data_IF_479252749478
#
_entry.id   IF_479252749478
#
_cell.length_a   1.000
_cell.length_b   1.000
_cell.length_c   1.000
_cell.angle_alpha   90.00
_cell.angle_beta   90.00
_cell.angle_gamma   90.00
#
_symmetry.space_group_name_H-M   'P 1'
#
loop_
_entity.id
_entity.type
_entity.pdbx_description
1 polymer ?
#
# COMPACT_ATOMS: atom_id res chain seq x y z
N UNK A 1 -7.92 -1.44 -3.65
CA UNK A 1 -7.90 -2.07 -2.28
C UNK A 1 -7.85 -0.71 -1.34
N UNK A 2 -8.02 -0.38 -0.32
CA UNK A 2 -8.25 1.00 0.46
C UNK A 2 -7.50 0.89 2.19
N UNK A 3 -7.11 2.10 2.24
CA UNK A 3 -6.53 1.94 3.75
C UNK A 3 -7.31 3.27 4.32
N UNK A 4 -7.69 3.24 5.68
CA UNK A 4 -7.74 4.52 6.51
C UNK A 4 -6.58 5.12 7.02
N UNK A 5 -6.36 6.11 7.49
CA UNK A 5 -5.15 6.61 8.53
C UNK A 5 -6.09 6.83 9.81
N UNK A 6 -6.23 5.88 10.59
CA UNK A 6 -6.24 6.21 12.15
C UNK A 6 -5.40 6.77 12.98
N UNK A 7 -4.16 7.43 12.38
CA UNK A 7 -2.93 7.51 13.03
C UNK A 7 -3.71 9.61 12.92
N UNK A 8 -3.57 10.28 14.06
CA UNK A 8 -3.62 11.70 13.95
C UNK A 8 -2.65 12.67 13.40
N UNK A 9 -1.74 12.25 12.65
CA UNK A 9 -0.94 12.70 11.71
C UNK A 9 -0.87 11.84 10.49
N UNK A 10 -0.43 12.74 9.05
CA UNK A 10 -0.34 12.72 8.13
C UNK A 10 1.13 11.49 7.90
N UNK A 11 0.55 10.31 7.12
CA UNK A 11 0.90 9.41 6.77
C UNK A 11 1.58 9.48 5.15
N UNK A 12 2.97 9.00 4.75
CA UNK A 12 3.21 8.72 3.39
C UNK A 12 3.97 7.32 3.54
N UNK A 13 3.29 7.34 2.06
CA UNK A 13 2.98 5.80 1.41
C UNK A 13 4.76 5.76 0.86
N UNK A 14 5.73 4.92 1.18
CA UNK A 14 6.66 4.44 0.92
C UNK A 14 6.97 3.40 0.17
N UNK A 15 6.10 2.26 0.06
CA UNK A 15 5.94 1.03 -0.50
C UNK A 15 4.52 0.63 -0.73
N UNK A 16 3.90 -0.44 -1.34
CA UNK A 16 2.98 -1.18 -1.23
C UNK A 16 3.28 -2.51 -1.59
N UNK A 17 3.63 -3.82 -1.27
CA UNK A 17 3.70 -4.88 -1.60
C UNK A 17 2.67 -6.05 -1.78
N UNK A 18 2.29 -6.52 -2.84
CA UNK A 18 1.08 -7.45 -3.08
C UNK A 18 1.69 -8.51 -3.49
N UNK A 19 1.15 -9.67 -2.11
CA UNK A 19 1.69 -11.23 -2.54
C UNK A 19 0.89 -12.13 -2.14
N UNK A 20 0.65 -13.07 -3.46
CA UNK A 20 -0.16 -14.09 -3.63
C UNK A 20 -0.54 -15.17 -2.27
N UNK A 21 -0.30 -15.11 -1.67
CA UNK A 21 0.08 -16.18 -0.28
C UNK A 21 0.88 -17.38 -1.08
N UNK A 22 1.91 -17.68 -2.12
CA UNK A 22 2.29 -18.62 -2.67
C UNK A 22 3.85 -17.57 -2.99
N UNK A 23 3.96 -17.63 -4.33
CA UNK A 23 5.49 -17.53 -4.97
C UNK A 23 5.44 -16.38 -5.32
N UNK A 24 4.55 -15.61 -5.43
CA UNK A 24 4.46 -14.25 -6.55
C UNK A 24 4.30 -13.11 -5.77
N UNK A 25 4.70 -11.93 -5.76
CA UNK A 25 4.89 -10.56 -4.87
C UNK A 25 5.19 -9.90 -5.81
N UNK A 26 4.83 -8.29 -5.77
CA UNK A 26 5.00 -7.36 -6.40
C UNK A 26 5.26 -6.36 -5.46
N UNK A 27 6.14 -5.54 -5.96
CA UNK A 27 6.76 -4.22 -5.30
C UNK A 27 6.40 -2.98 -5.69
N UNK A 28 5.60 -2.31 -5.52
CA UNK A 28 5.37 -0.60 -5.39
C UNK A 28 6.13 0.30 -4.85
N UNK A 29 7.10 0.87 -4.92
CA UNK A 29 7.76 1.99 -4.35
C UNK A 29 6.93 3.19 -4.42
N UNK A 30 7.33 4.52 -2.92
CA UNK A 30 6.44 5.49 -3.51
C UNK A 30 7.38 6.40 -4.84
N UNK A 31 8.18 6.65 -5.38
CA UNK A 31 8.48 6.85 -6.70
C UNK A 31 7.58 6.35 -7.98
N UNK A 32 7.75 5.08 -7.83
CA UNK A 32 6.48 3.94 -8.99
C UNK A 32 5.15 4.79 -8.64
N UNK A 33 4.64 4.44 -7.66
CA UNK A 33 3.14 5.08 -7.15
C UNK A 33 3.00 6.58 -7.76
N UNK A 34 3.98 7.00 -7.27
CA UNK A 34 3.82 8.84 -8.08
C UNK A 34 4.42 9.28 -9.63
N UNK A 35 5.22 8.71 -9.97
CA UNK A 35 5.44 7.81 -11.53
C UNK A 35 3.13 7.25 -12.02
N UNK A 36 3.09 7.22 -11.80
CA UNK A 36 1.87 5.64 -12.02
C UNK A 36 0.74 6.94 -11.96
N UNK A 37 0.92 8.28 -10.86
CA UNK A 37 -0.30 9.27 -10.65
C UNK A 37 -1.01 8.88 -9.46
N UNK A 38 -0.56 7.81 -8.73
CA UNK A 38 -1.12 7.29 -7.37
C UNK A 38 -0.42 8.46 -6.61
N UNK A 39 -1.03 9.33 -5.79
CA UNK A 39 -0.85 9.98 -4.88
C UNK A 39 -0.54 9.35 -3.13
N UNK A 40 0.48 9.61 -2.61
CA UNK A 40 1.29 9.13 -1.44
C UNK A 40 0.77 9.60 -0.18
N UNK A 41 0.10 10.59 -0.35
CA UNK A 41 -0.27 11.30 0.85
C UNK A 41 -1.15 11.03 1.39
N UNK A 42 -1.41 10.44 2.91
CA UNK A 42 -2.50 9.92 3.80
C UNK A 42 -2.83 11.00 4.65
N UNK A 43 -3.80 11.94 4.67
CA UNK A 43 -3.82 12.75 5.50
C UNK A 43 -4.55 11.98 6.69
N UNK A 44 -4.81 12.29 7.85
CA UNK A 44 -5.46 12.08 9.27
C UNK A 44 -7.20 11.70 8.75
N UNK A 45 -7.54 10.80 9.46
CA UNK A 45 -8.61 10.52 9.25
C UNK A 45 -9.39 9.82 7.31
N UNK A 46 -8.66 10.20 6.76
CA UNK A 46 -8.93 10.06 5.15
C UNK A 46 -8.68 8.79 5.01
N UNK A 47 -9.29 8.25 3.69
CA UNK A 47 -9.03 6.70 3.62
C UNK A 47 -8.43 7.31 1.88
N UNK A 48 -6.89 6.57 1.77
CA UNK A 48 -6.30 6.79 1.02
C UNK A 48 -6.76 5.25 0.50
N UNK A 49 -6.42 4.91 -1.23
CA UNK A 49 -7.29 3.57 -2.13
C UNK A 49 -6.20 3.63 -3.42
N UNK A 50 -5.61 2.42 -3.43
CA UNK A 50 -5.25 2.21 -5.15
C UNK A 50 -5.77 0.72 -5.81
N UNK A 51 -5.61 0.95 -7.04
CA UNK A 51 -5.85 0.23 -8.26
C UNK A 51 -4.45 -0.03 -8.76
N UNK A 52 -4.31 -1.81 -8.37
CA UNK A 52 -2.74 -2.00 -8.99
C UNK A 52 -2.97 -3.07 -9.87
N UNK A 53 -2.33 -2.89 -11.11
CA UNK A 53 -2.37 -3.93 -12.10
C UNK A 53 -1.94 -5.66 -11.17
N UNK A 54 -2.62 -6.43 -11.46
CA UNK A 54 -2.76 -7.84 -11.03
C UNK A 54 -1.84 -8.35 -12.60
N UNK A 55 -0.36 -9.23 -11.68
CA UNK A 55 -0.35 -10.12 -13.36
C UNK A 55 -0.79 -11.81 -13.51
N UNK A 56 -0.74 -12.12 -14.40
CA UNK A 56 -1.33 -12.64 -14.94
C UNK A 56 -1.05 -14.44 -14.21
N UNK A 57 -1.71 -15.26 -13.35
CA UNK A 57 -1.20 -16.38 -12.95
C UNK A 57 -1.47 -15.92 -11.47
N UNK A 58 -1.99 -15.06 -10.96
CA UNK A 58 -1.65 -14.66 -9.46
C UNK A 58 -2.67 -15.68 -8.65
N UNK A 59 -2.61 -15.86 -7.59
CA UNK A 59 -3.84 -16.36 -6.69
C UNK A 59 -4.54 -15.32 -6.46
N UNK A 60 -5.84 -15.13 -7.02
CA UNK A 60 -6.55 -13.89 -6.07
C UNK A 60 -7.70 -13.81 -5.04
N UNK A 61 -7.53 -15.39 -4.41
CA UNK A 61 -8.13 -15.30 -3.19
C UNK A 61 -7.43 -15.42 -2.12
N UNK A 62 -5.88 -15.68 -2.19
CA UNK A 62 -5.20 -15.28 -1.14
C UNK A 62 -4.20 -13.92 -0.91
N UNK A 63 -4.61 -12.95 -1.91
CA UNK A 63 -3.66 -11.77 -1.83
C UNK A 63 -3.63 -11.51 -0.38
N UNK A 64 -2.20 -11.21 -0.07
CA UNK A 64 -1.74 -9.89 1.03
C UNK A 64 -1.27 -8.96 0.37
N UNK A 65 -1.99 -7.76 0.83
CA UNK A 65 -1.06 -6.69 0.67
C UNK A 65 -0.39 -5.76 1.41
N UNK A 66 0.57 -5.38 1.50
CA UNK A 66 1.29 -4.96 2.90
C UNK A 66 1.79 -3.34 2.38
N UNK A 67 1.19 -2.23 2.70
CA UNK A 67 1.36 -0.87 2.97
C UNK A 67 2.28 -0.78 3.73
N UNK A 68 3.41 -0.30 3.66
CA UNK A 68 4.42 0.48 4.10
C UNK A 68 4.24 1.90 4.54
N UNK A 69 4.04 2.33 5.22
CA UNK A 69 3.32 3.63 5.77
C UNK A 69 4.99 4.44 6.46
N UNK A 70 5.23 5.61 6.31
CA UNK A 70 6.21 6.81 7.15
C UNK A 70 5.23 7.80 7.89
N UNK A 71 5.53 7.99 9.11
CA UNK A 71 5.20 8.95 9.77
C UNK A 71 5.81 10.45 9.24
N UNK A 72 5.49 11.61 9.79
CA UNK A 72 6.58 12.91 9.25
C UNK A 72 7.51 12.97 10.37
N UNK A 73 7.49 12.35 11.71
CA UNK A 73 8.35 12.15 12.59
C UNK A 73 9.54 10.50 11.92
N UNK A 74 9.45 10.31 11.01
CA UNK A 74 10.03 9.46 10.59
C UNK A 74 10.14 7.82 11.06
N UNK A 75 8.93 7.56 11.67
CA UNK A 75 8.15 6.41 12.11
C UNK A 75 7.44 5.32 11.43
N UNK A 76 8.04 4.36 10.49
CA UNK A 76 7.71 3.36 9.64
C UNK A 76 6.60 2.37 10.49
N UNK A 77 5.40 2.27 9.81
CA UNK A 77 4.68 1.13 10.23
C UNK A 77 3.97 0.86 9.07
N UNK A 78 3.92 -0.87 9.40
CA UNK A 78 3.08 -1.76 7.77
C UNK A 78 1.63 -1.71 8.08
N UNK A 79 1.01 -1.40 7.09
CA UNK A 79 -0.47 -1.69 7.57
C UNK A 79 -1.10 -3.01 6.60
N UNK A 80 -0.98 -3.98 6.99
CA UNK A 80 -1.84 -5.36 6.16
C UNK A 80 -2.66 -5.48 6.05
N UNK A 81 -3.44 -6.13 4.39
CA UNK A 81 -4.36 -6.69 4.24
C UNK A 81 -4.66 -7.81 3.74
N UNK A 82 -5.94 -8.34 3.84
CA UNK A 82 -6.44 -9.47 2.82
C UNK A 82 -7.42 -9.08 1.85
N UNK A 83 -6.83 -9.72 0.64
CA UNK A 83 -8.09 -9.22 -0.58
C UNK A 83 -8.51 -10.59 -0.87
#
# INVERSE_FOLDING_TARGET
>A
MSVTNNDSRTLTVKKVRVDDGSFWSSDYTQERLERDGINTTIYSGNRWGVALSHRIGWDMDELKVIVTVETESGVTKELVYYV
#
